data_IF_758150178291
#
_entry.id   IF_758150178291
#
_cell.length_a   1.000
_cell.length_b   1.000
_cell.length_c   1.000
_cell.angle_alpha   90.00
_cell.angle_beta   90.00
_cell.angle_gamma   90.00
#
_symmetry.space_group_name_H-M   'P 1'
#
loop_
_entity.id
_entity.type
_entity.pdbx_description
1 polymer ?
#
# COMPACT_ATOMS: atom_id res chain seq x y z
N UNK A 1 5.08 20.96 23.72
CA UNK A 1 5.39 19.41 22.69
C UNK A 1 4.56 18.47 23.12
N UNK A 2 3.62 18.18 22.43
CA UNK A 2 2.70 16.65 23.18
C UNK A 2 3.10 15.40 22.56
N UNK A 3 3.88 14.41 23.77
CA UNK A 3 4.82 13.76 23.22
C UNK A 3 3.64 12.24 23.11
N UNK A 4 3.42 12.79 21.76
CA UNK A 4 2.90 11.31 21.29
C UNK A 4 3.48 10.01 21.10
N UNK A 5 3.16 9.10 22.51
CA UNK A 5 3.61 8.09 22.03
C UNK A 5 3.36 7.05 21.29
N UNK A 6 4.86 6.72 20.77
CA UNK A 6 4.62 5.57 19.69
C UNK A 6 3.86 4.16 20.07
N UNK A 7 2.49 3.78 19.12
CA UNK A 7 2.04 3.16 19.44
C UNK A 7 1.82 2.45 18.29
N UNK A 8 3.26 1.62 18.34
CA UNK A 8 3.27 -0.02 16.87
C UNK A 8 2.30 -0.37 16.75
N UNK A 9 1.17 -1.08 17.76
CA UNK A 9 0.34 -2.02 17.84
C UNK A 9 -0.84 -1.46 17.01
N UNK A 10 -0.72 -0.10 17.33
CA UNK A 10 -2.00 0.79 16.73
C UNK A 10 -2.03 0.66 15.35
N UNK A 11 -0.29 1.28 14.71
CA UNK A 11 -0.09 1.14 13.62
C UNK A 11 -0.09 0.19 12.45
N UNK A 12 0.42 -0.90 13.36
CA UNK A 12 0.55 -2.61 12.80
C UNK A 12 -0.74 -2.95 12.50
N UNK A 13 -2.24 -2.85 13.33
CA UNK A 13 -3.21 -3.29 13.12
C UNK A 13 -3.98 -2.66 12.34
N UNK A 14 -4.00 -1.28 12.24
CA UNK A 14 -5.03 -0.89 10.65
C UNK A 14 -3.84 -0.37 9.95
N UNK A 15 -2.31 -0.92 9.67
CA UNK A 15 -1.86 -1.30 8.35
C UNK A 15 -1.97 -2.83 8.03
N UNK A 16 -2.48 -3.81 8.88
CA UNK A 16 -2.46 -5.15 8.48
C UNK A 16 -4.01 -4.90 7.80
N UNK A 17 -4.96 -4.00 8.81
CA UNK A 17 -6.19 -4.59 8.14
C UNK A 17 -6.94 -3.74 6.70
N UNK A 18 -6.22 -2.60 6.69
CA UNK A 18 -6.50 -1.31 5.49
C UNK A 18 -5.40 -2.74 4.50
N UNK A 19 -4.39 -3.07 4.58
CA UNK A 19 -3.95 -3.66 3.70
C UNK A 19 -4.61 -5.20 3.06
N UNK A 20 -5.07 -5.71 4.09
CA UNK A 20 -6.04 -6.98 3.57
C UNK A 20 -7.17 -6.50 3.14
N UNK A 21 -7.63 -5.38 3.26
CA UNK A 21 -9.32 -4.80 2.43
C UNK A 21 -8.76 -4.45 1.04
N UNK A 22 -7.78 -3.76 1.54
CA UNK A 22 -7.17 -3.11 0.10
C UNK A 22 -6.76 -4.46 -1.24
N UNK A 23 -6.25 -5.86 -0.29
CA UNK A 23 -5.99 -6.88 -1.28
C UNK A 23 -7.17 -7.47 -1.60
N UNK A 24 -8.61 -7.25 -0.94
CA UNK A 24 -9.53 -8.05 -1.57
C UNK A 24 -10.29 -6.97 -2.94
N UNK A 25 -10.22 -5.83 -2.38
CA UNK A 25 -10.68 -5.04 -3.26
C UNK A 25 -10.26 -5.34 -4.96
N UNK A 26 -8.79 -5.26 -4.68
CA UNK A 26 -7.85 -5.45 -6.32
C UNK A 26 -8.59 -6.91 -6.26
N UNK A 27 -8.68 -7.82 -5.68
CA UNK A 27 -9.04 -9.11 -6.19
C UNK A 27 -9.77 -9.06 -7.15
N UNK A 28 -11.16 -8.64 -6.33
CA UNK A 28 -12.49 -8.26 -7.15
C UNK A 28 -12.27 -7.17 -7.72
N UNK A 29 -11.64 -6.56 -8.28
CA UNK A 29 -11.64 -5.26 -9.50
C UNK A 29 -10.85 -6.41 -10.70
N UNK A 30 -9.90 -7.18 -10.21
CA UNK A 30 -9.40 -7.48 -11.29
C UNK A 30 -10.22 -8.63 -11.98
N UNK A 31 -10.87 -9.61 -11.18
CA UNK A 31 -12.05 -10.51 -11.95
C UNK A 31 -12.81 -9.77 -12.59
N UNK A 32 -13.47 -8.36 -12.36
CA UNK A 32 -14.63 -8.08 -13.22
C UNK A 32 -13.83 -7.29 -14.56
N UNK A 33 -12.95 -6.87 -14.22
CA UNK A 33 -12.19 -6.29 -15.66
C UNK A 33 -11.22 -6.36 -16.20
N UNK A 34 -10.89 -8.11 -15.78
CA UNK A 34 -10.04 -8.77 -16.39
C UNK A 34 -8.40 -7.88 -17.00
N UNK A 35 -8.61 -6.83 -16.51
CA UNK A 35 -6.98 -5.98 -16.42
C UNK A 35 -5.95 -6.63 -15.95
N UNK A 36 -6.65 -7.53 -15.12
CA UNK A 36 -5.29 -8.66 -15.03
C UNK A 36 -5.56 -9.80 -15.43
N UNK A 37 -4.98 -10.89 -15.94
CA UNK A 37 -5.04 -12.05 -16.25
C UNK A 37 -4.65 -13.09 -14.52
N UNK A 38 -5.14 -13.65 -14.10
CA UNK A 38 -4.94 -14.64 -13.09
C UNK A 38 -4.97 -16.11 -13.62
N UNK A 39 -3.56 -16.78 -13.27
CA UNK A 39 -3.24 -17.70 -13.73
C UNK A 39 -4.23 -18.95 -12.67
N UNK A 40 -4.72 -18.44 -11.81
CA UNK A 40 -5.71 -19.28 -11.21
C UNK A 40 -7.27 -18.75 -11.07
N UNK A 41 -7.86 -19.62 -10.23
CA UNK A 41 -8.85 -19.47 -10.08
C UNK A 41 -9.19 -18.51 -8.65
N UNK A 42 -10.10 -17.47 -8.70
CA UNK A 42 -10.62 -16.39 -7.59
C UNK A 42 -10.25 -16.90 -6.30
N UNK A 43 -10.65 -17.91 -6.11
CA UNK A 43 -10.52 -18.85 -4.50
C UNK A 43 -9.02 -18.93 -4.19
N UNK A 44 -8.65 -19.65 -5.23
CA UNK A 44 -6.67 -19.70 -4.86
C UNK A 44 -6.00 -18.48 -4.70
N UNK A 45 -6.02 -17.69 -5.17
CA UNK A 45 -5.56 -16.20 -6.09
C UNK A 45 -5.87 -15.42 -4.29
N UNK A 46 -7.52 -15.43 -3.70
CA UNK A 46 -7.65 -14.98 -2.54
C UNK A 46 -6.27 -15.04 -0.95
N UNK A 47 -6.15 -16.05 -0.92
CA UNK A 47 -4.89 -15.89 0.00
C UNK A 47 -3.44 -14.80 -0.11
N UNK A 48 -3.42 -15.05 -1.53
CA UNK A 48 -2.26 -14.19 -2.26
C UNK A 48 -2.21 -13.11 -2.06
N UNK A 49 -3.64 -12.49 -2.60
CA UNK A 49 -3.91 -10.95 -2.58
C UNK A 49 -3.91 -10.75 -0.97
N UNK A 50 -4.97 -11.56 0.03
CA UNK A 50 -4.95 -11.19 1.47
C UNK A 50 -3.57 -11.08 1.95
N UNK A 51 -2.55 -11.43 2.03
CA UNK A 51 -1.15 -11.76 2.51
C UNK A 51 -0.50 -10.72 2.04
N UNK A 52 0.05 -10.64 0.78
CA UNK A 52 0.17 -9.70 -0.10
C UNK A 52 -0.19 -8.38 0.23
N UNK A 53 -1.54 -8.21 0.49
CA UNK A 53 -2.09 -6.82 1.11
C UNK A 53 -1.64 -6.70 2.50
N UNK A 54 -1.62 -7.56 3.08
CA UNK A 54 -1.90 -7.82 4.63
C UNK A 54 -0.22 -7.32 5.05
N UNK A 55 0.71 -7.31 4.43
CA UNK A 55 2.37 -7.43 4.15
C UNK A 55 2.77 -5.85 3.85
N UNK A 56 1.77 -5.07 3.00
CA UNK A 56 1.93 -3.83 2.33
C UNK A 56 1.38 -3.34 3.10
N UNK A 57 0.03 -3.37 3.77
CA UNK A 57 -0.17 -2.63 4.43
C UNK A 57 0.31 -2.40 6.12
N UNK A 58 1.08 -3.47 6.70
CA UNK A 58 1.81 -3.65 7.61
C UNK A 58 2.75 -2.84 7.71
N UNK A 59 3.62 -2.50 6.49
CA UNK A 59 5.16 -1.58 6.29
C UNK A 59 3.98 -0.26 6.01
N UNK A 60 3.21 0.07 5.78
CA UNK A 60 2.82 1.33 5.55
C UNK A 60 2.59 1.81 6.64
N UNK A 61 1.35 0.91 7.67
CA UNK A 61 1.07 1.45 8.86
C UNK A 61 2.21 1.42 9.79
N UNK A 62 2.95 0.97 9.83
CA UNK A 62 4.39 0.58 10.67
C UNK A 62 5.18 2.01 10.58
N UNK A 63 5.39 2.74 9.25
CA UNK A 63 5.94 3.91 8.68
C UNK A 63 5.36 4.89 9.28
N UNK A 64 3.58 4.93 8.76
CA UNK A 64 2.33 5.89 9.54
C UNK A 64 2.97 6.75 10.59
N UNK A 65 2.97 5.82 12.05
CA UNK A 65 3.03 5.64 13.26
C UNK A 65 4.33 6.69 13.66
N UNK A 66 5.37 5.84 13.29
CA UNK A 66 6.82 6.41 13.17
C UNK A 66 6.78 7.79 12.52
N UNK A 67 6.59 8.24 11.39
CA UNK A 67 6.24 9.63 10.93
C UNK A 67 5.79 10.28 10.85
N UNK A 68 4.18 10.08 11.38
CA UNK A 68 3.17 11.17 11.33
C UNK A 68 3.28 12.58 12.01
N UNK A 69 4.14 12.26 12.77
CA UNK A 69 4.63 13.80 13.20
C UNK A 69 5.63 14.37 12.64
N UNK A 70 6.76 14.35 11.39
CA UNK A 70 7.82 14.51 10.27
C UNK A 70 6.94 14.99 8.80
N UNK A 71 5.34 14.08 8.78
CA UNK A 71 5.00 14.14 7.73
C UNK A 71 4.09 16.00 7.24
N UNK A 72 4.62 16.07 6.19
CA UNK A 72 4.55 17.70 5.75
C UNK A 72 3.28 18.01 5.88
N UNK A 73 1.94 17.11 5.52
CA UNK A 73 0.36 17.55 5.58
C UNK A 73 -0.31 17.77 6.63
N UNK A 74 -1.01 18.39 6.87
CA UNK A 74 -1.71 18.68 7.96
C UNK A 74 -2.70 17.49 8.34
N UNK A 75 -3.15 16.87 7.01
CA UNK A 75 -4.41 15.52 7.13
C UNK A 75 -3.48 14.37 7.29
N UNK A 76 -3.86 13.43 8.26
CA UNK A 76 -3.71 12.50 7.97
C UNK A 76 -3.84 11.38 6.86
N UNK A 77 -4.95 11.72 6.28
CA UNK A 77 -5.44 11.41 5.41
C UNK A 77 -4.56 11.49 3.99
N UNK A 78 -3.68 12.72 3.93
CA UNK A 78 -2.82 13.26 3.45
C UNK A 78 -1.79 12.61 3.20
N UNK A 79 -0.90 12.26 4.42
CA UNK A 79 0.08 12.38 4.65
C UNK A 79 0.08 10.28 4.72
N UNK A 80 -1.15 9.76 4.78
CA UNK A 80 -1.18 8.49 4.24
C UNK A 80 -0.70 8.23 3.02
N UNK A 81 -1.91 8.66 2.50
CA UNK A 81 -1.79 8.70 0.52
C UNK A 81 -0.17 9.13 0.39
N UNK A 82 0.64 10.00 0.77
CA UNK A 82 1.99 10.51 0.32
C UNK A 82 2.90 9.29 0.64
N UNK A 83 2.84 8.56 2.42
CA UNK A 83 3.85 7.71 2.18
C UNK A 83 3.51 6.43 1.55
N UNK A 84 2.11 5.93 1.60
CA UNK A 84 1.88 4.86 0.56
C UNK A 84 2.47 5.09 -1.36
N UNK A 85 2.07 6.27 -1.86
CA UNK A 85 2.81 6.97 -3.03
C UNK A 85 4.47 6.29 -2.95
N UNK A 86 4.83 7.55 -1.82
CA UNK A 86 6.32 7.66 -1.82
C UNK A 86 7.17 5.54 -1.37
N UNK A 87 6.49 4.94 -0.85
CA UNK A 87 6.88 3.77 -0.97
C UNK A 87 6.47 3.12 -2.36
N UNK A 88 6.00 3.62 -3.10
CA UNK A 88 5.62 3.12 -4.42
C UNK A 88 6.76 3.16 -5.12
N UNK A 89 7.02 4.77 -5.42
CA UNK A 89 7.91 5.36 -5.81
C UNK A 89 9.17 5.02 -5.78
N UNK A 90 9.77 4.77 -4.45
CA UNK A 90 10.96 3.53 -4.12
C UNK A 90 11.21 2.20 -4.74
N UNK A 91 10.18 1.72 -4.54
CA UNK A 91 10.03 0.55 -4.96
C UNK A 91 10.03 0.12 -6.49
N UNK A 92 9.33 1.68 -7.54
CA UNK A 92 9.61 1.74 -8.60
C UNK A 92 10.47 1.87 -9.23
N UNK A 93 11.59 3.08 -8.52
CA UNK A 93 13.03 3.88 -8.54
C UNK A 93 14.17 1.85 -8.53
N UNK A 94 13.87 1.52 -7.57
CA UNK A 94 14.57 -0.13 -7.08
C UNK A 94 14.02 -0.94 -8.76
N UNK A 95 12.89 -0.93 -9.38
CA UNK A 95 12.73 -1.83 -10.62
C UNK A 95 13.37 -1.24 -11.73
N UNK A 96 13.30 0.27 -11.35
CA UNK A 96 13.88 1.08 -12.82
C UNK A 96 15.82 0.70 -12.86
N UNK A 97 16.05 0.86 -11.57
CA UNK A 97 17.55 0.50 -11.81
C UNK A 97 17.93 -0.70 -11.80
N UNK A 98 16.81 -1.62 -11.25
CA UNK A 98 17.51 -3.02 -11.77
C UNK A 98 17.36 -3.39 -13.33
N UNK A 99 16.23 -2.90 -14.14
CA UNK A 99 16.13 -3.04 -15.41
C UNK A 99 17.50 -2.53 -15.96
N UNK A 100 18.34 -1.35 -15.88
CA UNK A 100 18.76 -0.60 -16.33
C UNK A 100 20.33 -1.01 -16.28
N UNK A 101 20.20 -1.94 -14.57
CA UNK A 101 21.93 -2.33 -14.67
C UNK A 101 21.54 -4.05 -15.60
N UNK A 102 20.52 -4.46 -15.46
CA UNK A 102 20.62 -5.83 -15.82
C UNK A 102 19.21 -6.00 -16.92
N UNK A 103 19.07 -5.77 -17.79
CA UNK A 103 17.42 -5.52 -19.06
C UNK A 103 17.68 -6.93 -19.47
N UNK A 104 18.29 -7.77 -19.69
CA UNK A 104 18.18 -9.34 -19.64
C UNK A 104 17.22 -9.99 -18.83
N UNK A 105 17.30 -9.56 -17.43
CA UNK A 105 16.47 -10.02 -16.50
C UNK A 105 15.42 -9.37 -15.77
N UNK A 106 15.61 -8.05 -15.82
CA UNK A 106 14.47 -7.41 -15.18
C UNK A 106 13.88 -6.76 -16.31
N UNK A 107 12.29 -6.84 -16.56
CA UNK A 107 11.74 -6.39 -17.99
C UNK A 107 11.14 -5.10 -17.06
N UNK A 108 10.48 -4.09 -17.94
CA UNK A 108 10.36 -2.47 -17.49
C UNK A 108 8.70 -2.75 -18.32
N UNK A 109 7.50 -2.86 -17.63
CA UNK A 109 6.42 -2.67 -17.75
C UNK A 109 5.94 -1.39 -17.57
N UNK A 110 5.48 -0.40 -18.03
CA UNK A 110 4.97 0.85 -18.21
C UNK A 110 3.12 0.17 -17.71
N UNK A 111 2.46 -0.44 -18.37
CA UNK A 111 1.55 -0.77 -17.48
C UNK A 111 1.08 -0.85 -16.03
N UNK A 112 2.01 -1.93 -15.62
CA UNK A 112 1.96 -2.60 -14.22
C UNK A 112 2.67 -1.50 -13.43
N UNK A 113 3.53 -0.18 -14.01
CA UNK A 113 3.40 0.73 -13.38
C UNK A 113 2.98 1.75 -12.96
N UNK A 114 1.55 2.30 -13.79
CA UNK A 114 0.67 3.25 -13.73
C UNK A 114 0.19 2.90 -12.63
N UNK A 115 -0.51 1.11 -12.97
CA UNK A 115 -1.59 0.96 -11.95
C UNK A 115 -0.83 0.49 -10.60
N UNK A 116 0.28 0.12 -10.28
CA UNK A 116 0.70 0.41 -9.08
C UNK A 116 0.41 1.82 -8.47
N UNK A 117 0.91 3.01 -9.26
CA UNK A 117 1.09 3.99 -8.52
C UNK A 117 -0.57 3.85 -8.21
N UNK A 118 -1.86 3.85 -8.74
CA UNK A 118 -3.16 4.20 -8.63
C UNK A 118 -3.15 3.14 -7.15
N UNK A 119 -3.05 2.15 -6.84
CA UNK A 119 -3.31 1.07 -6.38
C UNK A 119 -2.28 1.49 -4.82
N UNK A 120 -1.69 2.11 -4.84
CA UNK A 120 -0.79 2.85 -3.49
C UNK A 120 -1.32 3.97 -3.44
N UNK A 121 -1.44 4.89 -4.37
CA UNK A 121 -3.00 5.86 -4.03
C UNK A 121 -4.40 5.51 -2.80
N UNK A 122 -4.45 4.54 -3.38
CA UNK A 122 -6.12 3.90 -2.64
C UNK A 122 -5.91 3.00 -1.45
N UNK A 123 -4.74 2.35 -1.40
CA UNK A 123 -4.29 2.01 0.07
C UNK A 123 -3.60 2.84 0.97
N UNK A 124 -3.43 4.00 0.29
CA UNK A 124 -2.65 5.11 1.25
C UNK A 124 -4.19 5.80 1.54
N UNK A 125 -5.43 5.73 1.11
CA UNK A 125 -6.91 6.38 1.04
C UNK A 125 -7.63 5.29 2.12
N UNK A 126 -7.58 4.07 1.65
CA UNK A 126 -7.87 3.42 2.77
C UNK A 126 -7.57 3.38 4.10
N UNK A 127 -5.93 3.13 4.33
CA UNK A 127 -5.18 3.08 5.64
C UNK A 127 -5.92 4.99 6.46
N UNK A 128 -5.80 6.00 5.57
CA UNK A 128 -6.06 7.51 6.12
C UNK A 128 -7.34 7.64 6.80
N UNK A 129 -8.22 6.68 5.94
CA UNK A 129 -10.00 6.71 6.45
C UNK A 129 -9.97 6.28 7.74
N UNK A 130 -9.58 5.07 7.35
CA UNK A 130 -9.40 3.80 8.94
C UNK A 130 -8.75 4.65 10.31
N UNK A 131 -7.58 5.34 9.89
CA UNK A 131 -7.02 6.04 11.13
C UNK A 131 -7.11 7.06 11.73
N UNK A 132 -8.22 7.95 10.52
CA UNK A 132 -9.13 9.17 11.06
C UNK A 132 -10.00 8.72 11.82
N UNK A 133 -10.97 7.68 11.73
CA UNK A 133 -11.66 7.12 13.05
C UNK A 133 -11.32 6.42 14.13
N UNK A 134 -10.39 5.72 13.72
CA UNK A 134 -9.52 5.47 15.04
C UNK A 134 -9.28 6.31 15.65
N UNK A 135 -8.88 7.60 15.60
CA UNK A 135 -8.43 8.85 16.21
C UNK A 135 -9.53 9.32 16.75
N UNK A 136 -10.65 9.21 16.56
CA UNK A 136 -11.91 10.06 16.90
C UNK A 136 -12.77 9.47 17.73
N UNK A 137 -12.11 8.27 18.00
CA UNK A 137 -12.86 7.01 18.99
C UNK A 137 -11.95 7.19 20.26
#
# INVERSE_FOLDING_TARGET
>A
MHSNTINLRKGISLGVLSGMIWGIAVLMFASATKVFEFDFGLLQDFPVFLTGGAGFGLVLGAFMEVLRDKLPFNGIIQNAIALSVSIWLLFFAGGVFLHLAAPARYHFEGEQAIQGFFLSFVLGLILGILWKQSSQN
#
